data_IF_880141270908
#
_entry.id   IF_880141270908
#
_cell.length_a   1.000
_cell.length_b   1.000
_cell.length_c   1.000
_cell.angle_alpha   90.00
_cell.angle_beta   90.00
_cell.angle_gamma   90.00
#
_symmetry.space_group_name_H-M   'P 1'
#
loop_
_entity.id
_entity.type
_entity.pdbx_description
1 polymer ?
#
# COMPACT_ATOMS: atom_id res chain seq x y z
N UNK A 1 -10.60 11.93 1.47
CA UNK A 1 -9.31 11.08 1.68
C UNK A 1 -9.04 10.61 0.44
N UNK A 2 -7.99 10.89 -0.12
CA UNK A 2 -7.72 10.82 -1.90
C UNK A 2 -6.36 9.67 -1.51
N UNK A 3 -6.41 8.42 -2.38
CA UNK A 3 -5.74 7.36 -2.31
C UNK A 3 -5.00 7.06 -4.10
N UNK A 4 -3.86 6.89 -3.82
CA UNK A 4 -3.53 6.15 -4.94
C UNK A 4 -3.68 4.60 -5.42
N UNK A 5 -4.55 4.16 -6.63
CA UNK A 5 -4.69 3.12 -6.36
C UNK A 5 -3.87 2.55 -8.10
N UNK A 6 -3.50 1.39 -7.37
CA UNK A 6 -2.91 0.38 -9.04
C UNK A 6 -2.76 -1.19 -9.11
N UNK A 7 -2.51 -1.72 -9.95
CA UNK A 7 -2.35 -3.43 -10.00
C UNK A 7 -1.65 -3.34 -10.89
N UNK A 8 -0.92 -4.87 -10.90
CA UNK A 8 -0.53 -5.18 -12.53
C UNK A 8 -1.53 -6.09 -12.94
N UNK A 9 -1.10 -7.04 -13.75
CA UNK A 9 -2.12 -7.45 -15.05
C UNK A 9 -3.00 -8.42 -13.52
N UNK A 10 -2.25 -8.93 -13.36
CA UNK A 10 -3.25 -10.61 -12.16
C UNK A 10 -3.67 -9.54 -11.49
N UNK A 11 -3.88 -8.58 -10.75
CA UNK A 11 -4.60 -7.66 -10.02
C UNK A 11 -5.66 -6.84 -10.64
N UNK A 12 -5.64 -6.48 -11.81
CA UNK A 12 -6.61 -5.85 -12.69
C UNK A 12 -8.31 -5.83 -12.55
N UNK A 13 -8.67 -6.81 -12.76
CA UNK A 13 -9.69 -7.39 -12.42
C UNK A 13 -10.41 -6.87 -10.89
N UNK A 14 -9.77 -7.25 -9.88
CA UNK A 14 -9.71 -7.22 -8.64
C UNK A 14 -9.96 -5.91 -8.22
N UNK A 15 -8.62 -4.86 -8.90
CA UNK A 15 -8.74 -3.24 -8.69
C UNK A 15 -9.93 -2.43 -9.24
N UNK A 16 -10.35 -3.09 -10.43
CA UNK A 16 -12.27 -2.60 -10.73
C UNK A 16 -13.30 -3.07 -10.10
N UNK A 17 -12.96 -4.16 -9.55
CA UNK A 17 -14.29 -4.42 -8.59
C UNK A 17 -14.53 -3.23 -7.72
N UNK A 18 -13.01 -2.85 -6.85
CA UNK A 18 -12.75 -2.01 -5.75
C UNK A 18 -13.30 -0.80 -6.00
N UNK A 19 -13.71 -0.10 -7.22
CA UNK A 19 -13.93 1.22 -7.23
C UNK A 19 -14.90 1.09 -6.28
N UNK A 20 -16.47 0.37 -7.45
CA UNK A 20 -17.78 0.62 -6.05
C UNK A 20 -17.98 0.51 -4.54
N UNK A 21 -16.95 0.10 -3.97
CA UNK A 21 -16.70 0.37 -2.82
C UNK A 21 -16.22 1.38 -2.71
N UNK A 22 -14.43 1.71 -2.92
CA UNK A 22 -14.12 3.08 -2.81
C UNK A 22 -15.02 4.44 -2.76
N UNK A 23 -16.05 4.30 -3.68
CA UNK A 23 -16.51 5.14 -4.11
C UNK A 23 -17.78 5.16 -2.96
N UNK A 24 -18.29 4.19 -2.56
CA UNK A 24 -18.93 3.96 -1.40
C UNK A 24 -18.75 4.45 0.12
N UNK A 25 -17.58 4.14 -0.17
CA UNK A 25 -16.79 4.50 1.80
C UNK A 25 -16.41 6.13 1.12
N UNK A 26 -16.77 6.47 0.24
CA UNK A 26 -16.24 8.12 0.05
C UNK A 26 -14.94 8.92 0.28
N UNK A 27 -14.25 7.70 -0.96
CA UNK A 27 -12.88 7.25 -1.32
C UNK A 27 -12.66 8.27 -2.44
N UNK A 28 -12.08 9.18 -2.44
CA UNK A 28 -11.20 9.38 -4.12
C UNK A 28 -10.15 8.87 -4.26
N UNK A 29 -10.20 8.62 -5.46
CA UNK A 29 -8.90 8.06 -6.10
C UNK A 29 -8.25 8.22 -6.75
N UNK A 30 -7.33 8.05 -7.77
CA UNK A 30 -6.28 8.09 -9.14
C UNK A 30 -5.81 6.61 -9.01
N UNK A 31 -6.37 6.35 -10.21
CA UNK A 31 -6.32 5.12 -10.83
C UNK A 31 -4.61 5.40 -11.64
N UNK A 32 -3.85 4.51 -11.56
CA UNK A 32 -2.60 4.69 -11.80
C UNK A 32 -1.81 3.57 -13.38
N UNK A 33 -3.03 2.78 -12.77
CA UNK A 33 -2.78 1.73 -13.84
C UNK A 33 -2.74 0.20 -13.14
N UNK A 34 -2.55 -0.78 -13.50
CA UNK A 34 -2.82 -1.48 -15.16
C UNK A 34 -3.91 -0.94 -15.70
N UNK A 35 -3.54 -1.10 -16.91
CA UNK A 35 -5.27 -0.48 -17.76
C UNK A 35 -5.93 -1.87 -18.49
N UNK A 36 -5.23 -2.92 -18.51
CA UNK A 36 -6.00 -4.37 -18.66
C UNK A 36 -4.68 -5.26 -18.35
N UNK A 37 -5.53 -6.32 -18.38
CA UNK A 37 -5.09 -8.00 -18.43
C UNK A 37 -3.74 -8.20 -18.94
N UNK A 38 -2.95 -7.05 -19.57
CA UNK A 38 -1.85 -7.74 -20.34
C UNK A 38 -0.37 -7.90 -19.54
N UNK A 39 0.36 -8.11 -19.52
CA UNK A 39 1.51 -9.03 -18.33
C UNK A 39 2.21 -6.82 -18.75
N UNK A 40 2.30 -6.91 -17.45
CA UNK A 40 3.14 -5.78 -17.11
C UNK A 40 4.09 -6.42 -15.70
N UNK A 41 4.93 -5.26 -15.48
CA UNK A 41 6.03 -5.47 -14.23
C UNK A 41 5.39 -4.49 -12.86
N UNK A 42 5.15 -5.51 -11.90
CA UNK A 42 4.01 -5.13 -10.76
C UNK A 42 5.01 -3.65 -10.18
N UNK A 43 6.51 -4.02 -9.81
CA UNK A 43 7.08 -3.11 -9.39
C UNK A 43 6.77 -1.56 -9.41
N UNK A 44 6.90 -1.57 -11.19
CA UNK A 44 6.71 -0.22 -11.68
C UNK A 44 5.23 0.53 -11.24
N UNK A 45 4.48 -0.39 -10.78
CA UNK A 45 3.14 0.27 -10.60
C UNK A 45 2.97 0.76 -9.03
N UNK A 46 4.07 -0.21 -7.88
CA UNK A 46 3.78 0.04 -6.82
C UNK A 46 4.79 0.74 -6.52
N UNK A 47 5.64 1.49 -7.49
CA UNK A 47 6.40 3.04 -7.34
C UNK A 47 5.78 4.22 -7.48
N UNK A 48 5.16 3.91 -8.90
CA UNK A 48 3.90 5.33 -8.77
C UNK A 48 3.38 5.36 -7.76
N UNK A 49 2.55 4.76 -7.19
CA UNK A 49 1.97 4.75 -5.71
C UNK A 49 2.87 4.89 -4.78
N UNK A 50 3.65 4.57 -4.61
CA UNK A 50 4.57 4.86 -3.18
C UNK A 50 5.03 6.14 -3.59
N UNK A 51 5.22 6.64 -4.39
CA UNK A 51 5.98 8.33 -4.77
C UNK A 51 4.63 9.31 -4.14
N UNK A 52 3.42 9.00 -5.29
CA UNK A 52 2.63 9.50 -4.56
C UNK A 52 2.05 9.92 -3.17
N UNK A 53 2.48 8.49 -2.33
CA UNK A 53 2.22 8.76 -0.83
C UNK A 53 3.30 9.60 -0.30
N UNK A 54 4.42 8.99 -1.06
CA UNK A 54 5.72 9.57 -0.43
C UNK A 54 5.55 11.20 -0.42
N UNK A 55 5.36 11.78 -1.58
CA UNK A 55 5.12 13.22 -1.94
C UNK A 55 3.92 13.70 -1.61
N UNK A 56 2.90 13.25 -0.37
CA UNK A 56 1.80 13.66 0.10
C UNK A 56 0.45 14.01 -1.11
N UNK A 57 0.95 13.70 -2.32
CA UNK A 57 -0.40 13.97 -3.62
C UNK A 57 -1.58 13.20 -3.06
N UNK A 58 -1.18 11.60 -2.30
CA UNK A 58 -2.20 10.88 -1.62
C UNK A 58 -1.88 10.38 -0.50
N UNK A 59 -2.78 10.73 0.19
CA UNK A 59 -2.92 10.37 1.98
C UNK A 59 -2.26 8.74 2.11
N UNK A 60 -3.15 7.79 1.01
CA UNK A 60 -2.73 6.09 1.36
C UNK A 60 -2.50 5.70 0.25
N UNK A 61 -2.42 4.34 -0.08
CA UNK A 61 -2.06 3.59 -1.56
C UNK A 61 -2.85 2.48 -1.34
N UNK A 62 -3.30 1.68 -2.64
CA UNK A 62 -4.33 0.91 -2.96
C UNK A 62 -3.41 0.16 -4.10
N UNK A 63 -2.91 -1.53 -3.95
CA UNK A 63 -1.88 -1.85 -4.43
C UNK A 63 -2.61 -3.41 -4.55
N UNK A 64 -2.75 -4.14 -5.88
CA UNK A 64 -3.50 -5.01 -6.36
C UNK A 64 -2.33 -6.05 -7.21
N UNK A 65 -2.26 -7.22 -6.76
CA UNK A 65 -1.51 -8.02 -7.37
C UNK A 65 -1.68 -9.67 -7.56
N UNK A 66 -1.02 -10.25 -7.65
CA UNK A 66 -1.38 -12.05 -7.53
C UNK A 66 -0.85 -12.27 -6.36
N UNK A 67 -0.37 -12.00 -5.23
CA UNK A 67 -0.22 -12.01 -4.06
C UNK A 67 0.22 -10.97 -2.77
N UNK A 68 0.60 -10.00 -3.43
CA UNK A 68 0.11 -8.70 -2.64
C UNK A 68 1.90 -8.58 -2.11
N UNK A 69 2.62 -9.75 -2.05
CA UNK A 69 3.98 -9.32 -1.45
C UNK A 69 4.28 -8.49 -2.38
N UNK A 70 4.61 -9.06 -3.57
CA UNK A 70 5.66 -7.96 -4.42
C UNK A 70 5.67 -6.87 -4.77
N UNK A 71 3.81 -6.48 -4.32
CA UNK A 71 3.68 -5.14 -4.48
C UNK A 71 4.11 -4.46 -3.37
N UNK A 72 4.21 -5.13 -2.52
CA UNK A 72 4.42 -4.19 -0.67
C UNK A 72 6.25 -4.32 -0.53
N UNK A 73 6.92 -5.17 -1.36
CA UNK A 73 8.28 -4.93 -1.40
C UNK A 73 8.83 -4.24 -2.32
N UNK A 74 8.30 -3.94 -3.06
CA UNK A 74 8.54 -2.80 -4.57
C UNK A 74 8.31 -1.72 -3.60
N UNK A 75 7.30 -1.36 -2.74
CA UNK A 75 6.37 -0.06 -2.29
C UNK A 75 7.37 0.30 -1.18
N UNK A 76 7.87 -0.54 -0.09
CA UNK A 76 8.36 -0.63 0.41
C UNK A 76 10.46 0.09 0.81
N UNK A 77 10.29 0.18 -1.15
CA UNK A 77 11.49 0.86 -1.36
C UNK A 77 11.64 2.01 -1.33
N UNK A 78 10.26 2.81 -2.10
CA UNK A 78 10.21 4.28 -1.96
C UNK A 78 10.26 4.56 -0.05
N UNK A 79 10.63 5.71 -0.10
CA UNK A 79 10.86 6.25 0.98
C UNK A 79 9.76 7.19 1.63
N UNK A 80 9.61 6.79 3.15
CA UNK A 80 7.96 7.31 3.36
C UNK A 80 6.75 6.47 3.13
N UNK A 81 7.59 4.96 2.32
CA UNK A 81 6.29 4.44 2.50
C UNK A 81 6.26 3.26 3.77
N UNK A 82 5.38 2.72 4.54
CA UNK A 82 5.27 1.54 4.85
C UNK A 82 3.69 1.14 4.42
N UNK A 83 4.03 -0.10 3.14
CA UNK A 83 3.35 -0.83 2.98
C UNK A 83 3.18 -2.40 3.67
N UNK A 84 2.01 -2.64 3.72
CA UNK A 84 1.81 -4.11 4.48
C UNK A 84 0.93 -4.83 3.37
N UNK A 85 0.71 -6.33 3.40
CA UNK A 85 0.08 -7.22 2.59
C UNK A 85 -0.76 -7.69 3.66
N UNK A 86 -2.30 -7.28 3.53
CA UNK A 86 -2.82 -7.90 4.57
C UNK A 86 -3.79 -9.21 3.70
N UNK A 87 -4.32 -9.90 4.15
CA UNK A 87 -5.33 -11.33 3.87
C UNK A 87 -5.98 -11.29 4.94
N UNK A 88 -6.55 -10.37 5.83
CA UNK A 88 -7.10 -11.42 6.56
C UNK A 88 -7.95 -9.50 7.21
N UNK A 89 -9.37 -9.28 7.66
CA UNK A 89 -9.46 -7.88 8.06
C UNK A 89 -8.37 -7.67 9.23
N UNK A 90 -8.51 -8.87 10.24
CA UNK A 90 -7.82 -8.59 11.61
C UNK A 90 -6.30 -7.96 11.18
N UNK A 91 -5.81 -8.69 10.21
CA UNK A 91 -4.54 -7.91 9.68
C UNK A 91 -4.51 -6.31 8.94
N UNK A 92 -5.69 -6.53 8.48
CA UNK A 92 -5.23 -5.30 7.88
C UNK A 92 -5.79 -3.61 9.11
N UNK A 93 -6.51 -4.17 10.30
CA UNK A 93 -6.92 -2.93 11.59
C UNK A 93 -5.58 -3.15 12.43
N UNK A 94 -4.65 -4.39 12.23
CA UNK A 94 -3.77 -4.17 13.47
C UNK A 94 -2.38 -3.62 12.11
N UNK A 95 -2.55 -3.81 11.21
CA UNK A 95 -1.21 -2.83 10.26
C UNK A 95 -1.52 -1.12 10.22
N UNK A 96 -2.73 -0.51 10.38
CA UNK A 96 -3.02 0.48 10.48
C UNK A 96 -3.47 1.08 11.95
N UNK A 97 -3.59 -0.05 13.24
CA UNK A 97 -3.77 0.59 14.74
C UNK A 97 -1.84 0.56 15.09
N UNK A 98 -1.55 -0.34 14.29
CA UNK A 98 -0.34 -0.39 15.47
C UNK A 98 0.92 -0.06 14.46
N UNK A 99 0.81 0.35 13.22
CA UNK A 99 2.35 0.29 12.28
C UNK A 99 1.67 1.54 11.51
N UNK A 100 1.06 2.25 11.52
CA UNK A 100 0.27 3.57 10.68
C UNK A 100 0.80 2.97 9.35
N UNK A 101 0.52 1.99 8.81
CA UNK A 101 0.97 1.46 7.69
C UNK A 101 0.13 2.36 6.50
N UNK A 102 0.29 3.16 5.34
CA UNK A 102 0.10 4.03 4.74
C UNK A 102 -0.51 3.18 3.22
N UNK A 103 0.38 2.38 3.06
CA UNK A 103 -0.12 1.33 1.72
C UNK A 103 -0.20 0.39 1.98
N UNK A 104 -1.68 0.05 1.26
CA UNK A 104 -2.53 -1.33 1.49
C UNK A 104 -1.99 -2.40 0.23
N UNK A 105 -1.34 -3.94 0.29
CA UNK A 105 -0.93 -4.56 -0.73
C UNK A 105 -2.35 -5.79 -0.21
N UNK A 106 -3.24 -5.96 -1.76
CA UNK A 106 -3.87 -7.02 -1.52
C UNK A 106 -3.17 -8.36 -3.00
N UNK A 107 -3.78 -9.79 -2.40
CA UNK A 107 -3.47 -10.93 -3.25
C UNK A 107 -4.67 -10.97 -3.90
N UNK A 108 -4.83 -10.58 -4.90
CA UNK A 108 -6.16 -11.24 -5.92
C UNK A 108 -5.95 -12.50 -6.39
N UNK A 109 -4.97 -13.67 -6.14
CA UNK A 109 -4.85 -14.73 -6.40
C UNK A 109 -5.06 -15.39 -5.10
N UNK A 110 -4.61 -14.83 -4.23
CA UNK A 110 -4.62 -15.60 -2.45
C UNK A 110 -5.41 -15.29 -1.74
N UNK A 111 -6.41 -14.33 -1.90
CA UNK A 111 -7.63 -13.81 -1.09
C UNK A 111 -9.07 -14.43 -1.63
N UNK A 112 -9.89 -14.53 -1.29
CA UNK A 112 -11.46 -14.09 -1.66
C UNK A 112 -11.79 -12.49 -2.24
N UNK A 113 -12.49 -12.60 -3.03
CA UNK A 113 -13.66 -11.35 -3.65
C UNK A 113 -14.17 -10.90 -2.18
N UNK A 114 -14.88 -11.89 -1.31
CA UNK A 114 -15.53 -11.36 -0.69
C UNK A 114 -14.66 -10.65 1.04
N UNK A 115 -13.58 -11.50 0.74
CA UNK A 115 -12.83 -11.04 2.05
C UNK A 115 -11.41 -9.64 1.42
N UNK A 116 -11.50 -10.03 0.25
CA UNK A 116 -10.64 -8.43 -0.01
C UNK A 116 -11.81 -7.10 0.31
N UNK A 117 -13.13 -7.27 0.04
CA UNK A 117 -13.85 -6.56 0.40
C UNK A 117 -14.17 -6.03 1.81
N UNK A 118 -14.12 -7.05 2.98
CA UNK A 118 -13.49 -6.81 4.41
C UNK A 118 -12.71 -6.05 4.74
N UNK A 119 -11.35 -6.37 3.99
CA UNK A 119 -9.96 -6.07 4.16
C UNK A 119 -10.03 -4.38 3.91
N UNK A 120 -10.15 -4.24 2.74
CA UNK A 120 -10.67 -2.55 1.81
C UNK A 120 -11.12 -2.24 3.56
N UNK A 121 -12.71 -2.09 3.52
CA UNK A 121 -13.22 -1.26 4.24
C UNK A 121 -12.39 -1.68 5.77
N UNK A 122 -11.99 -2.57 6.47
CA UNK A 122 -11.64 -2.41 7.96
C UNK A 122 -10.11 -1.53 7.66
N UNK A 123 -9.53 -1.59 6.38
CA UNK A 123 -8.32 -0.69 6.46
C UNK A 123 -8.75 0.75 6.39
N UNK A 124 -9.52 0.81 5.48
CA UNK A 124 -9.90 2.51 5.62
C UNK A 124 -10.73 3.39 6.73
N UNK A 125 -11.56 2.30 7.63
CA UNK A 125 -12.03 2.55 8.55
C UNK A 125 -11.13 2.52 9.81
N UNK A 126 -10.12 2.12 9.47
CA UNK A 126 -9.17 2.17 11.07
C UNK A 126 -8.31 3.06 11.06
N UNK A 127 -7.87 4.04 12.52
CA UNK A 127 -7.06 4.68 12.85
C UNK A 127 -5.93 3.85 13.23
N UNK A 128 -4.88 4.79 13.36
CA UNK A 128 -3.93 4.66 14.02
C UNK A 128 -3.79 5.10 15.30
N UNK A 129 -3.41 4.19 16.70
CA UNK A 129 -3.78 3.96 17.46
C UNK A 129 -3.01 5.23 18.44
N UNK A 130 -1.64 5.38 18.41
CA UNK A 130 -0.05 6.27 18.27
C UNK A 130 0.05 5.95 20.03
N UNK A 131 0.63 6.42 20.75
CA UNK A 131 0.13 6.24 22.23
C UNK A 131 2.38 5.47 22.04
N UNK A 132 2.56 4.17 22.64
CA UNK A 132 3.35 3.30 22.44
C UNK A 132 3.93 2.85 21.00
N UNK A 133 2.83 2.95 20.29
CA UNK A 133 2.88 2.20 18.54
C UNK A 133 3.76 3.81 17.81
N UNK A 134 3.47 4.57 17.88
CA UNK A 134 3.97 5.75 17.39
C UNK A 134 5.71 5.80 17.98
N UNK A 135 5.88 5.36 18.79
CA UNK A 135 7.40 5.27 19.34
C UNK A 135 8.62 4.75 17.93
N UNK A 136 7.26 3.17 17.80
CA UNK A 136 8.09 2.17 17.15
C UNK A 136 7.78 2.32 16.12
N UNK A 137 6.93 3.30 15.38
CA UNK A 137 7.01 3.63 13.95
C UNK A 137 7.88 4.56 13.66
N UNK A 138 7.97 5.86 14.67
CA UNK A 138 9.50 6.36 14.65
C UNK A 138 11.09 5.95 14.44
N UNK A 139 10.93 4.84 15.14
CA UNK A 139 11.79 3.78 15.18
C UNK A 139 12.31 3.07 13.07
N UNK A 140 10.99 3.28 13.26
CA UNK A 140 11.02 2.18 11.80
C UNK A 140 11.96 3.28 10.72
N UNK A 141 11.10 5.04 10.66
CA UNK A 141 11.60 5.97 9.94
C UNK A 141 12.80 6.38 10.13
N UNK A 142 13.24 5.98 11.31
CA UNK A 142 14.87 6.23 11.74
C UNK A 142 15.61 5.20 10.88
N UNK A 143 15.35 4.03 10.65
CA UNK A 143 15.81 3.04 10.01
C UNK A 143 15.66 3.43 8.64
N UNK A 144 15.32 3.86 8.32
CA UNK A 144 14.96 4.25 7.02
C UNK A 144 16.18 5.44 6.52
N UNK A 145 16.20 6.03 7.07
CA UNK A 145 16.82 7.39 7.31
C UNK A 145 18.28 7.23 7.23
N UNK A 146 18.55 6.31 7.97
CA UNK A 146 20.03 5.92 8.59
C UNK A 146 20.58 5.22 7.23
N UNK A 147 20.11 4.24 6.61
CA UNK A 147 20.12 3.04 5.21
C UNK A 147 20.39 4.21 4.14
N UNK A 148 19.32 5.34 3.70
CA UNK A 148 19.69 6.41 2.90
C UNK A 148 21.02 6.99 3.02
N UNK A 149 21.61 7.37 4.20
CA UNK A 149 22.60 8.09 4.81
C UNK A 149 23.69 6.68 4.15
N UNK A 150 23.73 5.26 4.67
CA UNK A 150 24.85 4.61 4.08
C UNK A 150 25.21 4.07 3.15
N UNK A 151 24.22 4.62 2.12
CA UNK A 151 23.93 4.63 0.55
C UNK A 151 24.74 5.92 -0.22
N UNK A 152 24.20 6.85 0.49
CA UNK A 152 24.98 7.93 -0.31
C UNK A 152 26.61 8.16 0.71
N UNK A 153 27.00 7.56 1.62
CA UNK A 153 28.27 7.70 1.69
C UNK A 153 29.29 6.67 0.69
N UNK A 154 28.62 5.79 0.77
CA UNK A 154 29.42 4.65 -0.50
C UNK A 154 29.40 5.41 -1.40
N UNK A 155 28.31 5.58 -1.98
CA UNK A 155 28.26 6.38 -3.48
C UNK A 155 29.27 7.89 -3.68
N UNK A 156 29.74 8.27 -2.41
CA UNK A 156 31.03 9.06 -2.62
C UNK A 156 32.05 8.88 -2.47
N UNK A 157 32.63 7.76 -2.49
CA UNK A 157 33.79 7.25 -2.59
C UNK A 157 33.82 6.33 -3.51
#
# INVERSE_FOLDING_TARGET
MKIALASDHAGYAEKERLKPLLQELGIEFDDLGAVSEESVDYPDYARKVGERVANGEAEQGLLVCGSGTGMALAANKVQGVRAAVAWSEDVAKLARQHNDANVLALGARTTSQDEIQRIVRAWFTTKFDGGRHAVRVEKIKQIEKESGKSIESVESV
#
